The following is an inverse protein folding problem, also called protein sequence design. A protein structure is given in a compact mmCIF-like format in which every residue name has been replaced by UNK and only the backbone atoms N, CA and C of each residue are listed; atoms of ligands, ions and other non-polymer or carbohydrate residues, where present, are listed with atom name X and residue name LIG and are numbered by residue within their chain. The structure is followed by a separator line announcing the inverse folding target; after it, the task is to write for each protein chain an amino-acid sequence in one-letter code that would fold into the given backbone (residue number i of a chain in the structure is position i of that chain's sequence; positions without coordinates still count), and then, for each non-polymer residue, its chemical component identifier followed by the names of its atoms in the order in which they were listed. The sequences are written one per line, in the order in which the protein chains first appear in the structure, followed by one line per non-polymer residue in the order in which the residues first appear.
data_IF_971949923679
#
_entry.id   IF_971949923679
#
_cell.length_a   1.000
_cell.length_b   1.000
_cell.length_c   1.000
_cell.angle_alpha   90.00
_cell.angle_beta   90.00
_cell.angle_gamma   90.00
#
_symmetry.space_group_name_H-M   'P 1'
#
loop_
_entity.id
_entity.type
_entity.pdbx_description
1 polymer ?
#
# COMPACT_ATOMS: atom_id res chain seq x y z
N UNK A 1 -70.39 -18.27 -38.09
CA UNK A 1 -70.35 -18.23 -36.86
C UNK A 1 -69.37 -19.01 -36.19
N UNK A 2 -68.47 -18.25 -35.87
CA UNK A 2 -67.64 -19.19 -35.00
C UNK A 2 -66.64 -17.79 -33.92
N UNK A 3 -67.12 -17.61 -32.81
CA UNK A 3 -66.62 -16.89 -31.81
C UNK A 3 -65.17 -15.99 -31.72
N UNK A 4 -64.49 -14.94 -31.67
CA UNK A 4 -63.11 -14.81 -31.11
C UNK A 4 -63.38 -14.63 -30.05
N UNK A 5 -62.34 -14.49 -29.09
CA UNK A 5 -62.14 -14.38 -27.96
C UNK A 5 -60.77 -13.11 -27.74
N UNK A 6 -61.04 -11.90 -27.46
CA UNK A 6 -60.28 -11.26 -26.93
C UNK A 6 -59.78 -11.07 -25.30
N UNK A 7 -58.53 -11.05 -25.50
CA UNK A 7 -57.28 -11.35 -24.18
C UNK A 7 -57.15 -10.06 -24.00
N UNK A 8 -57.69 -9.52 -23.10
CA UNK A 8 -57.48 -8.73 -22.25
C UNK A 8 -56.03 -8.22 -21.52
N UNK A 9 -55.37 -7.34 -21.63
CA UNK A 9 -53.89 -7.32 -21.44
C UNK A 9 -53.85 -6.59 -19.76
N UNK A 10 -53.94 -7.77 -18.90
CA UNK A 10 -53.49 -7.20 -17.26
C UNK A 10 -52.48 -6.32 -16.77
N UNK A 11 -53.17 -5.18 -16.51
CA UNK A 11 -52.05 -4.14 -15.71
C UNK A 11 -51.20 -4.28 -14.83
N UNK A 12 -49.86 -4.69 -14.84
CA UNK A 12 -49.38 -5.12 -13.64
C UNK A 12 -48.54 -4.03 -13.00
N UNK A 13 -49.30 -3.34 -11.75
CA UNK A 13 -48.97 -2.44 -10.71
C UNK A 13 -47.60 -2.64 -10.71
N UNK A 14 -47.62 -0.95 -10.30
CA UNK A 14 -46.43 -0.65 -9.85
C UNK A 14 -46.24 -0.87 -8.45
N UNK A 15 -45.38 -1.47 -7.89
CA UNK A 15 -45.25 -1.50 -6.74
C UNK A 15 -44.37 -0.54 -6.35
N UNK A 16 -44.33 0.86 -5.82
CA UNK A 16 -43.27 1.91 -5.07
C UNK A 16 -42.66 1.23 -4.31
N UNK A 17 -40.93 1.10 -4.30
CA UNK A 17 -39.94 0.55 -3.39
C UNK A 17 -39.59 2.34 -2.57
N UNK A 18 -40.51 2.51 -1.72
CA UNK A 18 -39.50 3.43 -0.99
C UNK A 18 -38.71 2.95 -0.41
N UNK A 19 -37.68 3.55 -0.34
CA UNK A 19 -36.48 4.34 0.42
C UNK A 19 -35.27 3.29 1.35
N UNK A 20 -34.70 1.93 0.85
CA UNK A 20 -33.45 1.76 1.26
C UNK A 20 -32.19 2.90 1.85
N UNK A 21 -32.12 3.45 2.38
CA UNK A 21 -31.01 4.27 2.52
C UNK A 21 -29.43 3.73 2.47
N UNK A 22 -28.36 4.37 2.56
CA UNK A 22 -27.23 3.66 2.32
C UNK A 22 -26.34 2.79 3.56
N UNK A 23 -26.57 1.85 3.10
CA UNK A 23 -26.39 0.61 4.67
C UNK A 23 -25.08 1.00 4.33
N UNK A 24 -24.84 1.49 6.07
CA UNK A 24 -23.52 1.60 6.45
C UNK A 24 -22.76 0.21 6.52
N UNK A 25 -21.82 -0.30 5.78
CA UNK A 25 -21.05 -1.07 5.59
C UNK A 25 -20.46 -1.37 7.06
N UNK A 26 -20.95 -2.43 7.62
CA UNK A 26 -20.81 -2.96 9.01
C UNK A 26 -19.19 -3.59 8.72
N UNK A 27 -18.40 -3.04 9.58
CA UNK A 27 -16.50 -3.66 9.80
C UNK A 27 -16.88 -5.65 10.04
N UNK A 28 -16.49 -6.21 9.37
CA UNK A 28 -16.39 -7.68 9.52
C UNK A 28 -16.46 -8.23 10.75
N UNK A 29 -15.30 -7.28 11.43
CA UNK A 29 -14.49 -7.44 12.50
C UNK A 29 -15.20 -6.86 14.16
N UNK A 30 -16.75 -6.30 13.56
CA UNK A 30 -16.80 -5.76 14.70
C UNK A 30 -18.29 -6.52 15.63
N UNK A 31 -18.29 -8.01 15.35
CA UNK A 31 -19.48 -8.78 15.83
C UNK A 31 -18.77 -10.47 16.15
N UNK A 32 -17.57 -10.35 15.85
CA UNK A 32 -17.06 -11.78 16.93
C UNK A 32 -17.20 -11.93 18.49
N UNK A 33 -17.85 -13.28 18.51
CA UNK A 33 -18.50 -13.05 20.00
C UNK A 33 -16.64 -13.39 20.51
N UNK A 34 -16.41 -12.34 22.19
CA UNK A 34 -15.52 -11.91 22.58
C UNK A 34 -14.87 -13.68 23.66
N UNK A 35 -14.73 -14.45 22.61
CA UNK A 35 -14.48 -15.95 23.42
C UNK A 35 -12.42 -15.97 22.55
N UNK A 36 -11.43 -14.98 23.03
CA UNK A 36 -10.35 -15.35 22.97
C UNK A 36 -9.88 -15.75 24.17
N UNK A 37 -9.70 -16.21 24.36
CA UNK A 37 -9.28 -17.08 26.16
C UNK A 37 -7.54 -16.08 26.12
N UNK A 38 -7.41 -15.30 27.21
CA UNK A 38 -6.32 -14.63 27.63
C UNK A 38 -5.18 -15.62 27.88
N UNK A 39 -3.92 -15.96 26.93
CA UNK A 39 -2.86 -17.05 26.99
C UNK A 39 -2.15 -15.63 27.12
N UNK A 40 -1.53 -15.92 28.59
CA UNK A 40 -0.83 -15.44 29.49
C UNK A 40 0.62 -16.11 28.66
N UNK A 41 1.16 -15.25 28.09
CA UNK A 41 2.80 -15.64 27.62
C UNK A 41 4.14 -15.43 28.91
N UNK A 42 3.85 -16.73 29.59
CA UNK A 42 4.73 -16.29 31.23
C UNK A 42 6.15 -16.50 30.81
N UNK A 43 6.81 -15.40 30.36
CA UNK A 43 8.11 -15.34 30.21
C UNK A 43 8.69 -15.72 30.97
N UNK A 44 9.20 -17.06 31.06
CA UNK A 44 10.27 -17.46 31.93
C UNK A 44 11.70 -16.53 32.13
N UNK A 45 12.65 -16.25 32.52
CA UNK A 45 13.96 -16.28 32.33
C UNK A 45 14.64 -17.18 32.19
N UNK A 46 15.88 -16.77 31.10
CA UNK A 46 16.67 -18.42 30.54
C UNK A 46 17.25 -18.15 31.70
N UNK A 47 17.80 -18.57 32.74
CA UNK A 47 19.33 -19.00 33.03
C UNK A 47 20.29 -19.31 32.30
N UNK A 48 21.77 -19.01 32.62
CA UNK A 48 22.69 -19.57 31.92
C UNK A 48 23.64 -20.40 32.93
N UNK A 49 24.41 -20.78 32.31
CA UNK A 49 25.47 -22.16 32.38
C UNK A 49 25.21 -23.12 30.95
N UNK A 50 26.14 -23.31 30.66
CA UNK A 50 27.63 -23.55 30.81
C UNK A 50 28.44 -24.25 29.53
N UNK A 51 30.05 -24.10 29.83
CA UNK A 51 30.89 -24.21 28.83
C UNK A 51 31.11 -25.39 28.73
N UNK A 52 31.43 -26.08 27.17
CA UNK A 52 31.70 -27.38 27.33
C UNK A 52 32.65 -27.26 25.53
N UNK A 53 33.98 -27.33 26.00
CA UNK A 53 34.88 -27.96 25.00
C UNK A 53 34.56 -28.67 23.54
N UNK A 54 35.76 -27.90 22.61
CA UNK A 54 35.54 -28.72 21.29
C UNK A 54 36.88 -29.03 21.15
N UNK A 55 36.13 -31.01 21.22
CA UNK A 55 36.98 -31.87 20.85
C UNK A 55 36.67 -33.29 19.86
N UNK A 56 35.99 -32.82 18.63
CA UNK A 56 36.20 -34.57 17.76
C UNK A 56 36.28 -33.77 16.25
N UNK A 57 37.27 -34.28 15.53
CA UNK A 57 37.03 -34.16 14.02
C UNK A 57 36.59 -35.33 13.30
N UNK A 58 35.43 -35.26 12.70
CA UNK A 58 35.32 -36.22 11.84
C UNK A 58 34.92 -35.78 10.51
N UNK A 59 36.27 -35.69 9.67
CA UNK A 59 36.13 -35.96 7.84
C UNK A 59 34.95 -36.69 7.75
N UNK A 60 34.14 -36.76 6.65
CA UNK A 60 34.51 -37.65 5.07
C UNK A 60 34.08 -36.58 4.18
N UNK A 61 34.88 -36.73 2.89
CA UNK A 61 35.15 -35.83 1.95
C UNK A 61 33.77 -37.11 0.75
N UNK A 62 33.21 -36.13 0.23
CA UNK A 62 32.07 -36.74 -0.65
C UNK A 62 32.16 -35.56 -2.33
N UNK A 63 32.93 -36.35 -3.30
CA UNK A 63 33.39 -36.50 -4.49
C UNK A 63 32.28 -35.20 -5.59
N UNK A 64 32.53 -34.63 -6.43
CA UNK A 64 31.88 -33.71 -7.58
C UNK A 64 31.46 -35.21 -8.60
N UNK A 65 30.25 -35.23 -9.00
CA UNK A 65 29.63 -36.19 -10.12
C UNK A 65 29.81 -35.23 -11.07
N UNK A 66 30.72 -35.41 -12.05
CA UNK A 66 30.23 -34.76 -13.23
C UNK A 66 29.39 -34.93 -14.23
N UNK A 67 28.44 -33.75 -14.36
CA UNK A 67 27.37 -33.90 -15.50
C UNK A 67 27.77 -33.35 -16.86
N UNK A 68 27.97 -34.31 -17.83
CA UNK A 68 27.86 -34.12 -19.02
C UNK A 68 27.20 -33.07 -19.61
N UNK A 69 27.90 -32.09 -20.54
CA UNK A 69 26.68 -31.40 -21.16
C UNK A 69 26.85 -31.25 -22.77
N UNK A 70 25.66 -31.81 -22.91
CA UNK A 70 25.37 -31.96 -24.59
C UNK A 70 25.18 -31.31 -25.44
N UNK A 71 26.14 -30.87 -26.14
CA UNK A 71 26.57 -29.65 -27.33
C UNK A 71 25.83 -30.24 -29.10
N UNK A 72 24.65 -29.88 -29.15
CA UNK A 72 24.16 -29.78 -30.56
C UNK A 72 23.58 -28.43 -30.94
N UNK A 73 23.53 -28.33 -32.55
CA UNK A 73 23.72 -27.59 -32.95
C UNK A 73 22.85 -26.15 -33.26
N UNK A 74 23.53 -25.02 -33.86
CA UNK A 74 23.58 -24.12 -34.15
C UNK A 74 22.07 -23.91 -35.17
N UNK A 75 20.99 -23.42 -35.47
CA UNK A 75 20.11 -22.91 -36.56
C UNK A 75 19.84 -21.91 -36.72
N UNK A 76 20.32 -21.20 -38.06
CA UNK A 76 19.62 -20.09 -38.87
C UNK A 76 18.93 -18.52 -38.50
N UNK A 77 19.82 -17.56 -38.76
CA UNK A 77 19.63 -16.17 -38.96
C UNK A 77 18.19 -16.30 -39.93
N UNK A 78 17.34 -15.94 -39.04
CA UNK A 78 16.25 -14.94 -40.22
C UNK A 78 16.29 -14.03 -39.19
N UNK A 79 16.60 -12.81 -40.23
CA UNK A 79 16.78 -11.48 -40.12
C UNK A 79 15.79 -10.63 -40.99
N UNK A 80 14.75 -10.25 -40.15
CA UNK A 80 13.25 -9.45 -40.76
C UNK A 80 12.77 -8.31 -39.66
N UNK A 81 13.07 -7.07 -39.98
CA UNK A 81 12.02 -5.81 -39.97
C UNK A 81 12.32 -5.30 -38.95
N UNK A 82 13.15 -3.67 -39.35
CA UNK A 82 13.35 -3.10 -38.07
C UNK A 82 11.42 -2.74 -37.74
N UNK A 83 11.22 -3.31 -36.53
CA UNK A 83 9.80 -2.35 -35.67
C UNK A 83 10.63 -1.05 -34.90
N UNK A 84 10.26 -0.31 -34.98
CA UNK A 84 10.22 1.07 -33.82
C UNK A 84 10.00 0.20 -32.36
N UNK A 85 10.55 0.06 -31.96
CA UNK A 85 10.32 -0.25 -30.27
C UNK A 85 9.84 0.66 -29.82
N UNK A 86 8.57 1.04 -29.47
CA UNK A 86 7.98 1.99 -28.96
C UNK A 86 8.08 1.36 -27.21
N UNK A 87 9.43 1.83 -26.82
CA UNK A 87 9.44 1.17 -25.36
C UNK A 87 7.89 1.29 -24.38
N UNK A 88 7.10 0.44 -23.84
CA UNK A 88 5.84 0.20 -23.67
C UNK A 88 5.92 1.03 -22.11
N UNK A 89 7.04 1.22 -21.19
CA UNK A 89 7.11 1.95 -20.27
C UNK A 89 6.77 3.53 -20.26
N UNK A 90 7.61 3.85 -21.54
CA UNK A 90 7.01 5.11 -22.26
C UNK A 90 5.80 5.93 -22.45
N UNK A 91 5.40 4.83 -23.15
CA UNK A 91 4.10 5.33 -23.71
C UNK A 91 3.09 5.21 -22.08
N UNK A 92 3.57 4.21 -21.22
CA UNK A 92 2.42 4.47 -20.02
C UNK A 92 2.40 5.76 -19.32
N UNK A 93 3.97 6.01 -19.18
CA UNK A 93 4.13 7.73 -18.33
C UNK A 93 3.49 8.47 -18.99
N UNK A 94 3.64 8.57 -20.51
CA UNK A 94 2.75 9.93 -21.35
C UNK A 94 1.41 9.88 -21.21
N UNK A 95 0.88 8.96 -20.51
CA UNK A 95 -0.65 8.14 -20.10
C UNK A 95 -0.57 8.82 -18.92
N UNK A 96 0.03 8.77 -17.83
CA UNK A 96 -0.44 8.80 -16.47
C UNK A 96 -0.03 10.55 -16.58
N UNK A 97 0.87 11.18 -17.27
CA UNK A 97 1.30 12.62 -17.34
C UNK A 97 0.21 12.90 -17.98
N UNK A 98 -0.74 13.24 -18.69
CA UNK A 98 -1.77 13.14 -19.36
C UNK A 98 -3.11 13.24 -18.80
N UNK A 99 -2.97 12.50 -17.88
CA UNK A 99 -4.05 12.40 -16.57
C UNK A 99 -3.89 13.36 -15.63
N UNK A 100 -2.57 13.45 -15.31
CA UNK A 100 -2.19 14.92 -14.12
C UNK A 100 -2.63 15.85 -14.64
N UNK A 101 -2.04 16.49 -15.93
CA UNK A 101 -2.37 17.71 -16.54
C UNK A 101 -3.72 17.99 -16.64
N UNK A 102 -4.51 16.87 -17.21
CA UNK A 102 -6.12 17.09 -17.41
C UNK A 102 -6.89 17.26 -15.47
N UNK A 103 -6.20 16.62 -14.86
CA UNK A 103 -6.63 16.80 -13.75
C UNK A 103 -6.50 18.40 -12.53
N UNK A 104 -5.45 18.41 -13.33
CA UNK A 104 -4.33 19.74 -12.74
C UNK A 104 -5.57 21.18 -13.21
N UNK A 105 -5.65 20.76 -14.59
CA UNK A 105 -6.52 21.63 -15.23
C UNK A 105 -8.00 21.79 -14.77
N UNK A 106 -8.60 21.05 -14.51
CA UNK A 106 -10.12 20.21 -14.10
C UNK A 106 -9.98 21.26 -12.51
N UNK A 107 -8.98 21.31 -11.74
CA UNK A 107 -8.81 21.92 -10.16
C UNK A 107 -8.70 23.49 -10.86
N UNK A 108 -8.41 23.60 -11.97
CA UNK A 108 -7.86 25.04 -11.80
C UNK A 108 -9.01 26.20 -12.15
N UNK A 109 -10.06 25.07 -12.79
CA UNK A 109 -11.69 25.47 -13.20
C UNK A 109 -12.68 25.83 -11.81
N UNK A 110 -12.38 24.95 -10.62
CA UNK A 110 -12.95 25.07 -9.85
C UNK A 110 -12.91 25.78 -8.93
N UNK A 111 -12.80 27.31 -9.12
CA UNK A 111 -13.09 28.73 -8.10
C UNK A 111 -13.54 27.95 -6.82
N UNK A 112 -12.83 28.19 -5.50
CA UNK A 112 -13.62 27.55 -4.36
C UNK A 112 -14.97 28.37 -4.56
N UNK A 113 -16.57 28.18 -3.93
CA UNK A 113 -17.26 28.85 -3.58
C UNK A 113 -16.98 28.93 -2.37
N UNK A 114 -17.30 30.55 -1.87
CA UNK A 114 -17.38 31.22 -0.24
C UNK A 114 -17.85 30.02 0.50
N UNK A 115 -17.66 29.44 1.23
CA UNK A 115 -18.38 28.49 2.20
C UNK A 115 -19.08 29.60 3.04
N UNK A 116 -20.27 29.02 3.51
CA UNK A 116 -20.86 30.41 4.17
C UNK A 116 -20.41 29.37 5.56
N UNK A 117 -19.94 30.13 6.58
CA UNK A 117 -19.28 30.04 7.76
C UNK A 117 -20.43 29.87 8.38
N UNK A 118 -21.92 29.33 8.43
CA UNK A 118 -22.84 29.43 9.54
C UNK A 118 -23.42 27.56 10.02
N UNK A 119 -23.02 27.49 9.69
CA UNK A 119 -23.70 25.61 9.52
C UNK A 119 -23.16 24.42 10.25
N UNK A 120 -21.53 25.56 10.47
CA UNK A 120 -20.72 24.25 11.07
C UNK A 120 -20.62 24.44 12.79
N UNK A 121 -22.05 24.62 13.42
CA UNK A 121 -22.09 24.02 14.87
C UNK A 121 -22.97 23.90 15.43
N UNK A 122 -23.81 22.59 15.34
CA UNK A 122 -24.38 22.07 16.20
C UNK A 122 -24.08 21.30 16.08
N UNK A 123 -23.68 20.69 17.65
CA UNK A 123 -23.48 19.43 18.12
C UNK A 123 -22.69 17.99 18.40
N UNK A 124 -21.59 18.52 19.14
CA UNK A 124 -20.70 17.55 19.29
C UNK A 124 -21.62 17.01 20.90
N UNK A 125 -21.32 15.81 20.67
CA UNK A 125 -22.04 14.82 21.95
C UNK A 125 -20.89 14.41 23.11
N UNK A 126 -19.63 14.78 22.36
CA UNK A 126 -18.83 14.67 23.47
C UNK A 126 -18.36 16.23 24.27
N UNK A 127 -19.27 16.10 25.27
CA UNK A 127 -18.79 17.16 26.22
C UNK A 127 -17.38 17.35 26.73
N UNK A 128 -16.20 18.26 26.49
CA UNK A 128 -14.81 17.78 27.13
C UNK A 128 -14.97 19.42 27.67
N UNK A 129 -15.29 19.65 29.17
CA UNK A 129 -15.17 20.68 30.05
C UNK A 129 -13.99 21.85 29.43
N UNK A 130 -13.91 22.94 29.45
CA UNK A 130 -12.94 23.71 29.33
C UNK A 130 -12.56 24.73 30.63
N UNK A 131 -11.89 23.80 31.60
CA UNK A 131 -11.02 24.52 32.42
C UNK A 131 -9.92 24.10 32.96
N UNK A 132 -8.98 24.62 32.14
CA UNK A 132 -7.81 25.31 32.69
C UNK A 132 -7.24 26.45 31.53
N UNK A 133 -7.43 27.79 32.00
CA UNK A 133 -6.42 29.00 31.69
C UNK A 133 -6.55 29.68 32.77
N UNK A 134 -5.13 29.70 33.41
CA UNK A 134 -4.72 30.72 34.52
C UNK A 134 -3.17 30.51 34.65
N UNK A 135 -2.72 31.33 33.36
CA UNK A 135 -1.44 31.61 33.20
C UNK A 135 -1.04 32.91 33.37
N UNK A 136 -1.52 34.27 33.52
CA UNK A 136 -1.05 35.20 33.59
C UNK A 136 0.43 35.80 33.56
N UNK A 137 0.61 36.67 33.25
CA UNK A 137 1.75 38.33 33.61
C UNK A 137 3.16 37.66 33.21
N UNK A 138 3.61 37.74 31.96
CA UNK A 138 4.69 39.76 32.51
C UNK A 138 5.41 39.11 30.75
N UNK A 139 4.97 40.77 30.01
CA UNK A 139 5.69 41.49 29.17
C UNK A 139 6.94 42.38 29.80
N UNK A 140 8.31 42.00 29.83
CA UNK A 140 9.19 42.47 29.37
C UNK A 140 9.82 43.17 28.46
N UNK A 141 10.49 44.27 28.13
CA UNK A 141 10.71 44.83 26.85
C UNK A 141 12.19 44.46 26.43
N UNK A 142 12.84 44.24 25.70
CA UNK A 142 13.98 43.64 25.46
C UNK A 142 14.48 43.73 24.02
N UNK A 143 14.99 45.38 23.53
CA UNK A 143 15.66 45.19 22.44
C UNK A 143 15.84 44.64 21.01
N UNK A 144 15.29 45.35 19.89
CA UNK A 144 15.31 45.10 19.21
C UNK A 144 17.12 45.39 18.61
N UNK A 145 18.10 44.14 18.14
CA UNK A 145 18.88 44.44 17.92
C UNK A 145 18.75 44.24 16.16
N UNK A 146 19.95 44.93 15.30
CA UNK A 146 19.94 44.83 13.96
C UNK A 146 20.39 43.51 13.72
N UNK A 147 19.84 42.87 12.84
CA UNK A 147 20.19 41.46 12.16
C UNK A 147 21.64 41.98 11.43
N UNK A 148 22.48 41.08 11.72
CA UNK A 148 23.83 41.11 11.34
C UNK A 148 23.84 40.39 9.66
N UNK A 149 24.38 40.79 8.78
CA UNK A 149 23.86 39.89 7.66
C UNK A 149 24.41 38.57 7.64
N UNK A 150 23.48 37.27 6.83
CA UNK A 150 23.81 36.07 6.95
C UNK A 150 25.18 36.16 6.08
N UNK A 151 25.92 34.93 6.89
CA UNK A 151 26.85 34.49 5.78
C UNK A 151 26.99 33.72 4.60
N UNK A 152 27.29 34.37 3.60
CA UNK A 152 27.33 33.31 2.40
C UNK A 152 27.54 32.10 2.76
N UNK A 153 26.50 30.73 2.83
CA UNK A 153 26.83 29.80 2.90
C UNK A 153 27.69 29.38 1.58
N UNK A 154 29.09 28.54 1.83
CA UNK A 154 29.57 27.80 0.64
C UNK A 154 28.97 27.34 0.03
N UNK A 155 28.72 27.19 -1.24
CA UNK A 155 28.45 25.99 -2.06
C UNK A 155 28.61 24.83 -1.84
N UNK A 156 27.50 24.14 -1.23
CA UNK A 156 27.34 23.34 -1.51
C UNK A 156 27.20 22.65 -2.96
N UNK A 157 28.56 21.81 -3.39
CA UNK A 157 28.74 20.99 -3.65
C UNK A 157 28.22 19.68 -4.49
N UNK A 158 27.22 19.83 -5.36
CA UNK A 158 25.69 18.79 -5.34
C UNK A 158 26.24 17.60 -5.61
N UNK A 159 26.91 17.08 -4.21
CA UNK A 159 27.14 15.18 -3.87
C UNK A 159 25.83 14.21 -4.76
N UNK A 160 25.93 13.49 -5.60
CA UNK A 160 25.20 12.78 -5.97
C UNK A 160 24.75 11.86 -4.61
N UNK A 161 23.90 12.64 -3.98
CA UNK A 161 23.29 12.32 -2.85
C UNK A 161 22.44 10.53 -3.80
N UNK A 162 22.94 9.45 -3.69
CA UNK A 162 22.25 8.33 -3.67
C UNK A 162 20.82 8.54 -2.99
N UNK A 163 19.33 8.82 -3.68
CA UNK A 163 19.06 8.67 -2.47
C UNK A 163 18.02 7.57 -1.88
N UNK A 164 18.50 8.16 -0.74
CA UNK A 164 18.25 6.92 0.68
C UNK A 164 16.93 6.26 0.52
N UNK A 165 17.07 4.48 0.26
CA UNK A 165 16.20 3.97 0.34
C UNK A 165 14.58 3.99 0.94
N UNK A 166 13.61 3.93 0.31
CA UNK A 166 12.56 4.14 1.37
C UNK A 166 11.47 2.68 1.73
N UNK A 167 11.70 2.62 2.79
CA UNK A 167 10.72 1.39 3.28
C UNK A 167 9.73 1.90 3.53
N UNK A 168 8.11 1.03 2.90
CA UNK A 168 7.31 1.52 3.58
C UNK A 168 6.49 0.39 4.53
N UNK A 169 5.54 0.21 5.74
CA UNK A 169 4.77 -0.75 6.07
C UNK A 169 3.55 -0.18 5.79
N UNK A 170 2.99 -1.35 5.88
CA UNK A 170 1.43 -0.96 5.38
C UNK A 170 0.41 -2.10 6.31
N UNK A 171 -0.74 -0.90 7.08
CA UNK A 171 -1.28 -1.87 8.26
C UNK A 171 -2.69 -2.00 8.06
N UNK A 172 -2.94 -0.79 7.13
CA UNK A 172 -4.71 -0.65 7.10
C UNK A 172 -5.16 -1.71 5.75
N UNK A 173 -6.28 -2.05 6.09
CA UNK A 173 -7.04 -2.87 5.01
C UNK A 173 -7.75 -1.36 4.19
N UNK A 174 -7.76 -0.34 4.66
CA UNK A 174 -8.84 0.82 3.53
C UNK A 174 -7.59 1.15 2.30
N UNK A 175 -9.16 0.92 1.04
CA UNK A 175 -8.82 0.79 0.17
C UNK A 175 -7.97 2.14 -0.50
N UNK A 176 -8.26 3.52 0.13
CA UNK A 176 -7.75 4.58 -0.01
C UNK A 176 -6.61 4.51 0.84
N UNK A 177 -6.03 4.03 1.65
CA UNK A 177 -4.97 3.92 2.33
C UNK A 177 -3.50 3.15 1.76
N UNK A 178 -4.37 1.72 1.18
CA UNK A 178 -3.61 1.12 0.16
C UNK A 178 -2.69 1.76 -1.04
N UNK A 179 -3.87 2.54 -1.68
CA UNK A 179 -3.81 3.24 -2.94
C UNK A 179 -2.76 4.13 -2.72
N UNK A 180 -3.25 4.79 -1.82
CA UNK A 180 -2.33 6.41 -1.66
C UNK A 180 -0.31 5.43 -1.26
N UNK A 181 -0.47 4.83 -0.49
CA UNK A 181 0.45 4.14 -0.23
C UNK A 181 1.21 3.72 -1.45
N UNK A 182 0.35 2.65 -2.97
CA UNK A 182 1.02 2.47 -3.65
C UNK A 182 1.48 3.25 -4.57
N UNK A 183 0.76 4.82 -4.71
CA UNK A 183 0.57 5.70 -5.32
C UNK A 183 2.42 6.06 -4.98
N UNK A 184 2.48 6.68 -3.94
CA UNK A 184 3.73 6.94 -3.54
C UNK A 184 5.01 6.17 -3.67
N UNK A 185 4.73 4.91 -3.46
CA UNK A 185 6.04 3.82 -3.89
C UNK A 185 6.17 3.89 -5.42
N UNK A 186 4.76 4.10 -6.04
CA UNK A 186 5.33 4.06 -7.54
C UNK A 186 6.37 5.34 -8.01
N UNK A 187 5.80 6.68 -7.41
CA UNK A 187 6.42 7.66 -7.15
C UNK A 187 7.73 7.53 -7.35
N UNK A 188 8.06 7.23 -6.10
CA UNK A 188 10.00 6.95 -4.81
C UNK A 188 10.30 6.10 -6.37
N UNK A 189 9.75 4.82 -6.89
CA UNK A 189 10.52 4.19 -7.57
C UNK A 189 11.12 4.78 -9.29
N UNK A 190 10.08 5.80 -9.51
CA UNK A 190 10.26 6.69 -10.45
C UNK A 190 11.92 7.49 -10.46
N UNK A 191 11.21 8.19 -9.22
CA UNK A 191 12.60 8.62 -8.57
C UNK A 191 14.14 8.25 -8.39
N UNK A 192 13.24 7.27 -8.84
CA UNK A 192 14.77 5.87 -8.70
C UNK A 192 15.28 5.98 -7.17
N UNK A 193 14.28 6.08 -6.73
CA UNK A 193 14.33 5.65 -4.86
C UNK A 193 14.32 4.21 -4.76
N UNK A 194 14.90 3.14 -4.42
CA UNK A 194 14.73 1.93 -3.91
C UNK A 194 13.55 1.75 -2.86
N UNK A 195 12.47 0.93 -3.43
CA UNK A 195 11.29 1.04 -2.46
C UNK A 195 11.07 -0.26 -1.84
N UNK A 196 11.03 -0.76 -0.66
CA UNK A 196 10.58 -2.04 -0.11
C UNK A 196 9.43 -1.89 0.53
N UNK A 197 8.15 -2.61 0.16
CA UNK A 197 6.97 -2.46 1.31
C UNK A 197 6.42 -3.71 2.01
N UNK A 198 6.43 -3.66 3.39
CA UNK A 198 6.04 -4.82 4.13
C UNK A 198 4.47 -4.66 3.82
N UNK A 199 3.89 -6.05 4.16
CA UNK A 199 2.32 -5.71 4.09
C UNK A 199 1.94 -6.76 5.09
N UNK A 200 1.53 -5.87 6.12
CA UNK A 200 1.16 -6.56 8.07
C UNK A 200 -0.19 -6.29 7.81
N UNK A 201 -0.58 -6.90 9.41
CA UNK A 201 -1.78 -6.63 10.00
C UNK A 201 -3.20 -6.93 8.83
N UNK A 202 -4.13 -6.35 8.67
CA UNK A 202 -4.87 -6.07 7.56
C UNK A 202 -4.60 -6.20 5.78
N UNK A 203 -3.54 -5.08 6.29
CA UNK A 203 -2.88 -4.89 4.44
C UNK A 203 -2.72 -5.91 3.56
N UNK A 204 -2.32 -7.48 4.31
CA UNK A 204 -2.30 -8.82 3.67
C UNK A 204 -3.21 -9.31 2.61
N UNK A 205 -4.49 -8.49 3.20
CA UNK A 205 -5.66 -9.13 2.10
C UNK A 205 -5.32 -8.67 0.42
N UNK A 206 -4.33 -6.97 0.58
CA UNK A 206 -4.14 -6.76 -0.79
C UNK A 206 -3.31 -7.31 -1.59
N UNK A 207 -2.47 -8.44 -1.05
CA UNK A 207 -1.46 -9.38 -1.56
C UNK A 207 -1.98 -10.82 -2.45
N UNK A 208 -3.15 -10.81 -2.10
CA UNK A 208 -4.16 -11.76 -2.44
C UNK A 208 -5.07 -11.80 -3.38
N UNK A 209 -4.89 -12.45 -4.82
CA UNK A 209 -5.80 -11.88 -5.61
C UNK A 209 -6.97 -12.12 -5.32
N UNK A 210 -7.44 -13.56 -4.75
CA UNK A 210 -9.37 -13.89 -4.23
C UNK A 210 -9.71 -12.88 -3.46
N UNK A 211 -9.21 -12.65 -2.01
CA UNK A 211 -8.98 -11.81 -1.00
C UNK A 211 -9.41 -10.31 -1.48
N UNK A 212 -8.68 -9.79 -2.38
CA UNK A 212 -8.75 -8.59 -3.31
C UNK A 212 -10.02 -8.57 -3.69
N UNK A 213 -10.04 -9.35 -4.81
CA UNK A 213 -11.08 -8.83 -5.87
C UNK A 213 -12.57 -9.10 -4.92
N UNK A 214 -12.54 -9.55 -3.52
CA UNK A 214 -14.06 -9.97 -3.08
C UNK A 214 -13.96 -8.86 -1.80
N UNK A 215 -12.91 -8.15 -1.41
CA UNK A 215 -12.79 -7.11 -0.51
C UNK A 215 -12.80 -5.79 -1.41
N UNK A 216 -12.40 -5.56 -2.31
CA UNK A 216 -12.32 -4.14 -3.12
C UNK A 216 -12.91 -3.99 -4.37
N UNK A 217 -13.72 -5.49 -4.77
CA UNK A 217 -14.22 -4.79 -6.23
C UNK A 217 -15.04 -3.93 -6.61
N UNK A 218 -15.92 -3.36 -5.88
CA UNK A 218 -16.73 -2.01 -5.86
C UNK A 218 -15.43 -0.77 -6.08
N UNK A 219 -14.73 -0.81 -5.38
CA UNK A 219 -13.45 0.31 -5.36
C UNK A 219 -12.85 -0.21 -6.73
N UNK A 220 -12.36 -1.07 -6.82
CA UNK A 220 -11.47 -1.14 -8.27
C UNK A 220 -12.42 -0.65 -9.52
N UNK A 221 -13.69 -1.23 -9.71
CA UNK A 221 -14.56 -0.86 -10.26
C UNK A 221 -15.19 0.35 -10.20
N UNK A 222 -14.96 1.69 -9.77
CA UNK A 222 -15.17 3.04 -9.68
C UNK A 222 -13.78 3.51 -10.13
N UNK A 223 -12.71 3.03 -9.44
CA UNK A 223 -11.29 3.85 -9.93
C UNK A 223 -11.29 3.64 -11.45
N UNK A 224 -11.98 2.19 -12.02
CA UNK A 224 -11.79 2.33 -13.35
C UNK A 224 -12.38 3.42 -14.21
N UNK A 225 -13.62 3.18 -13.25
CA UNK A 225 -14.87 4.14 -14.58
C UNK A 225 -14.18 5.72 -13.91
N UNK A 226 -13.20 5.87 -13.43
CA UNK A 226 -12.80 7.21 -12.86
C UNK A 226 -11.62 7.56 -13.98
N UNK A 227 -11.07 6.15 -14.42
CA UNK A 227 -9.74 6.65 -14.98
C UNK A 227 -8.73 6.38 -14.49
N UNK A 228 -8.53 6.56 -12.98
CA UNK A 228 -7.75 6.58 -11.73
C UNK A 228 -7.20 4.42 -11.58
N UNK A 229 -5.75 4.66 -11.63
CA UNK A 229 -5.07 2.77 -11.59
C UNK A 229 -5.94 2.24 -10.47
N UNK A 230 -6.24 1.03 -10.51
CA UNK A 230 -6.49 0.04 -9.53
C UNK A 230 -5.24 -0.61 -8.77
N UNK A 231 -5.47 -0.97 -7.09
CA UNK A 231 -4.65 -1.55 -6.61
C UNK A 231 -3.80 -2.74 -7.55
N UNK A 232 -4.66 -3.63 -8.09
CA UNK A 232 -3.59 -4.87 -8.81
C UNK A 232 -2.81 -4.04 -10.04
N UNK A 233 -3.31 -3.10 -10.77
CA UNK A 233 -2.56 -2.19 -11.38
C UNK A 233 -1.45 -1.81 -10.68
N UNK A 234 -1.49 -1.12 -9.67
CA UNK A 234 -0.46 -0.42 -8.71
C UNK A 234 0.74 -1.35 -8.31
N UNK A 235 0.32 -2.24 -7.69
CA UNK A 235 0.76 -3.61 -7.21
C UNK A 235 1.80 -4.06 -8.27
N UNK A 236 1.02 -4.31 -9.60
CA UNK A 236 1.84 -4.96 -11.15
C UNK A 236 2.80 -3.92 -11.01
N UNK A 237 2.95 -2.58 -11.39
CA UNK A 237 3.58 -1.30 -11.14
C UNK A 237 4.42 -1.31 -10.90
N UNK A 238 4.45 -1.35 -9.39
CA UNK A 238 5.79 -1.15 -8.63
C UNK A 238 6.54 -2.16 -8.60
N UNK A 239 6.04 -3.93 -8.67
CA UNK A 239 7.21 -5.03 -8.85
C UNK A 239 7.68 -4.81 -10.21
N UNK A 240 7.24 -4.22 -11.48
CA UNK A 240 7.46 -3.95 -12.92
C UNK A 240 8.60 -2.42 -12.83
N UNK A 241 8.71 -2.11 -11.97
CA UNK A 241 9.46 -0.98 -11.64
C UNK A 241 10.66 -1.03 -10.69
N UNK A 242 10.78 -2.59 -9.96
CA UNK A 242 11.90 -3.08 -9.09
C UNK A 242 11.41 -3.24 -7.80
N UNK A 243 10.16 -2.44 -7.48
CA UNK A 243 9.88 -2.35 -6.04
C UNK A 243 10.02 -3.95 -5.63
N UNK A 244 10.44 -4.20 -4.23
CA UNK A 244 9.79 -5.13 -3.87
C UNK A 244 8.79 -5.97 -2.47
N UNK A 245 8.14 -6.86 -2.41
CA UNK A 245 6.70 -6.85 -2.18
C UNK A 245 7.21 -7.69 -0.97
N UNK A 246 7.07 -7.40 0.34
CA UNK A 246 6.97 -8.09 1.43
C UNK A 246 5.92 -8.66 2.36
N UNK A 247 5.46 -9.71 2.75
CA UNK A 247 4.36 -10.29 3.61
C UNK A 247 4.89 -10.45 5.12
N UNK A 248 4.04 -10.10 5.47
CA UNK A 248 4.43 -10.56 7.45
C UNK A 248 4.13 -11.63 7.10
N UNK A 249 5.01 -12.51 7.87
CA UNK A 249 4.43 -14.09 8.45
C UNK A 249 3.30 -13.89 9.46
N UNK A 250 3.36 -13.34 10.41
CA UNK A 250 2.54 -13.12 11.64
C UNK A 250 1.47 -12.87 10.86
N UNK A 251 1.45 -11.45 9.98
CA UNK A 251 -0.21 -11.20 9.61
C UNK A 251 -0.66 -12.31 8.70
N UNK A 252 -0.25 -13.07 7.85
CA UNK A 252 -0.70 -14.17 6.89
C UNK A 252 -0.83 -15.52 7.81
N UNK A 253 -0.21 -15.46 8.87
CA UNK A 253 -1.31 -16.11 10.09
C UNK A 253 -2.81 -16.06 11.05
N UNK A 254 -2.68 -14.77 11.21
CA UNK A 254 -3.67 -13.98 11.46
C UNK A 254 -5.07 -14.06 10.34
N UNK A 255 -4.27 -14.01 9.04
CA UNK A 255 -5.66 -13.83 8.21
C UNK A 255 -6.07 -15.27 7.89
N UNK A 256 -5.26 -16.56 8.32
CA UNK A 256 -5.43 -17.61 7.76
C UNK A 256 -4.86 -17.74 6.31
N UNK A 257 -4.40 -17.33 5.61
CA UNK A 257 -3.71 -17.48 4.60
C UNK A 257 -2.74 -18.38 4.18
N UNK A 258 -2.37 -19.66 3.64
CA UNK A 258 -1.96 -20.82 3.23
C UNK A 258 -0.86 -20.05 2.73
N UNK A 259 0.77 -19.94 3.35
CA UNK A 259 1.73 -19.41 2.22
C UNK A 259 2.43 -20.45 1.93
N UNK A 260 1.82 -21.55 1.70
CA UNK A 260 3.02 -22.67 0.79
C UNK A 260 3.04 -22.46 -0.47
N UNK A 261 2.11 -21.40 -1.11
CA UNK A 261 2.04 -21.40 -2.38
C UNK A 261 2.75 -20.01 -2.42
N UNK A 262 3.57 -19.46 -2.82
CA UNK A 262 4.18 -18.28 -3.24
C UNK A 262 3.21 -17.35 -4.26
N UNK A 263 2.64 -18.02 -5.05
CA UNK A 263 2.13 -17.71 -6.11
C UNK A 263 0.85 -16.83 -5.90
N UNK A 264 0.15 -16.67 -4.65
CA UNK A 264 -1.05 -16.77 -4.13
C UNK A 264 -0.89 -15.60 -3.53
N UNK A 265 0.37 -15.20 -3.46
CA UNK A 265 0.91 -13.60 -2.24
C UNK A 265 1.20 -12.60 -3.66
N UNK A 266 0.65 -12.84 -4.64
CA UNK A 266 1.15 -11.15 -6.57
C UNK A 266 2.98 -11.19 -6.28
N UNK A 267 3.26 -12.27 -5.70
CA UNK A 267 4.95 -12.57 -5.93
C UNK A 267 5.82 -11.41 -4.69
N UNK A 268 5.15 -11.62 -3.95
CA UNK A 268 5.54 -10.79 -2.53
C UNK A 268 6.30 -12.10 -1.52
N UNK A 269 7.43 -11.70 -0.99
CA UNK A 269 7.93 -12.55 0.02
C UNK A 269 7.70 -12.60 1.04
N UNK A 270 7.59 -13.51 1.75
CA UNK A 270 7.55 -13.67 3.37
C UNK A 270 8.42 -13.50 4.48
N UNK A 271 8.79 -11.82 4.62
CA UNK A 271 9.37 -12.07 6.05
C UNK A 271 9.10 -11.82 7.32
N UNK A 272 10.05 -11.43 8.32
CA UNK A 272 9.40 -11.22 9.82
C UNK A 272 9.47 -9.76 9.93
N UNK A 273 8.87 -9.41 10.66
CA UNK A 273 8.97 -8.35 10.88
C UNK A 273 10.41 -7.25 11.66
N UNK A 274 10.91 -8.26 12.40
CA UNK A 274 12.43 -7.87 12.87
C UNK A 274 13.54 -7.66 11.81
N UNK A 275 13.36 -8.92 11.06
CA UNK A 275 14.23 -8.78 9.64
C UNK A 275 13.81 -7.42 8.44
N UNK A 276 12.62 -6.95 8.24
CA UNK A 276 12.35 -5.61 7.69
C UNK A 276 12.77 -4.89 8.29
N UNK A 277 12.62 -4.65 9.56
CA UNK A 277 13.04 -3.46 10.85
C UNK A 277 14.98 -3.21 10.61
N UNK A 278 14.96 -4.56 10.47
CA UNK A 278 17.10 -4.66 10.69
C UNK A 278 17.52 -3.95 9.04
N UNK A 279 16.60 -3.81 7.96
CA UNK A 279 16.48 -4.13 6.88
C UNK A 279 16.38 -2.11 6.41
N UNK A 280 15.70 -1.94 7.01
CA UNK A 280 14.90 -0.54 7.30
C UNK A 280 15.88 0.37 8.09
N UNK A 281 16.75 0.06 8.77
CA UNK A 281 17.50 1.31 9.14
C UNK A 281 18.65 1.82 8.08
N UNK A 282 18.68 1.86 7.57
CA UNK A 282 19.46 2.29 6.56
C UNK A 282 18.73 3.36 5.71
N UNK A 283 17.63 3.47 5.89
CA UNK A 283 16.74 4.40 4.99
C UNK A 283 15.84 5.27 5.39
N UNK A 284 14.61 5.52 5.17
CA UNK A 284 13.23 6.73 5.37
C UNK A 284 12.45 5.37 5.69
N UNK A 285 11.43 5.18 6.73
CA UNK A 285 10.70 4.33 7.05
C UNK A 285 9.10 5.39 6.79
N UNK A 286 8.26 4.92 6.23
CA UNK A 286 6.69 5.56 6.24
C UNK A 286 5.71 4.24 6.80
N UNK A 287 4.69 5.09 7.47
CA UNK A 287 3.68 4.11 7.66
C UNK A 287 2.52 4.22 7.23
N UNK A 288 1.44 3.39 6.36
CA UNK A 288 0.57 3.62 6.17
C UNK A 288 -0.78 2.58 6.60
#
# INVERSE_FOLDING_TARGET
MAKGQDEKPKARGRQGVTGAGPGRFKDPFEDAPAKVGAVAILLSPTSAMDLADPSSPQAMAIAPGQSTISTAPAQASQDTGSATSANPVLSALKGLLSVAEAALAEQALKKPRPHREEDFYKGDPYGVDPFMTDRGAALDSASIGTPAAPPSSPNQASSTQGSQPLFMILCSAEWSHLHSALTAATAALLLRRPTTMLFSGAAIIALSPPLRAEMYGENERHARACRVATLAELLSQVQALGGRLQACEAALQLASINHEKPSALSGAAITGMVSFMAEAATGQLLCF
#
